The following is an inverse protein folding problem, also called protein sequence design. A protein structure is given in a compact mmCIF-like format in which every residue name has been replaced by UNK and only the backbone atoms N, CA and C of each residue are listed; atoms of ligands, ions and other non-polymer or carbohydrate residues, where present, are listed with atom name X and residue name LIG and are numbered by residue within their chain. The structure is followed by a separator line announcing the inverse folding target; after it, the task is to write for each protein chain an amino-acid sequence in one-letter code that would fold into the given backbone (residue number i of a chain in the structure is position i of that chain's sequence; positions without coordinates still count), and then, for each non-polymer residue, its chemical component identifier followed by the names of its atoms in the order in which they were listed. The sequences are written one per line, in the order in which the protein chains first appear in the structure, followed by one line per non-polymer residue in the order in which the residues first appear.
data_IF_471655342416
#
_entry.id   IF_471655342416
#
_cell.length_a   1.000
_cell.length_b   1.000
_cell.length_c   1.000
_cell.angle_alpha   90.00
_cell.angle_beta   90.00
_cell.angle_gamma   90.00
#
_symmetry.space_group_name_H-M   'P 1'
#
loop_
_entity.id
_entity.type
_entity.pdbx_description
1 polymer ?
#
# COMPACT_ATOMS: atom_id res chain seq x y z
N UNK A 1 13.25 13.95 -12.01
CA UNK A 1 11.89 13.96 -12.18
C UNK A 1 10.93 12.85 -12.18
N UNK A 2 9.91 12.50 -12.13
CA UNK A 2 9.28 11.47 -12.21
C UNK A 2 8.20 11.75 -13.27
N UNK A 3 8.18 11.02 -14.32
CA UNK A 3 7.44 11.07 -15.30
C UNK A 3 5.84 10.63 -15.32
N UNK A 4 4.83 11.80 -15.74
CA UNK A 4 3.64 11.17 -15.97
C UNK A 4 3.50 10.32 -17.04
N UNK A 5 1.97 10.00 -16.83
CA UNK A 5 1.51 8.89 -17.92
C UNK A 5 2.50 8.07 -18.22
N UNK A 6 2.84 7.52 -17.06
CA UNK A 6 3.76 6.08 -17.33
C UNK A 6 3.42 5.05 -16.19
N UNK A 7 4.05 3.98 -16.56
CA UNK A 7 3.38 2.55 -15.88
C UNK A 7 4.88 2.15 -14.90
N UNK A 8 5.20 2.50 -13.54
CA UNK A 8 6.52 2.19 -12.97
C UNK A 8 6.03 0.62 -12.45
N UNK A 9 7.10 -0.11 -13.11
CA UNK A 9 7.06 -1.62 -12.49
C UNK A 9 8.36 -1.53 -11.39
N UNK A 10 7.74 -1.10 -10.24
CA UNK A 10 8.79 -1.45 -9.03
C UNK A 10 7.80 -1.18 -7.84
N UNK A 11 8.65 -1.45 -6.94
CA UNK A 11 7.83 -1.00 -5.69
C UNK A 11 7.32 0.16 -5.50
N UNK A 12 5.82 0.60 -4.92
CA UNK A 12 5.08 1.58 -5.02
C UNK A 12 6.15 2.77 -4.19
N UNK A 13 6.50 2.02 -3.31
CA UNK A 13 7.49 3.10 -2.15
C UNK A 13 8.73 3.87 -2.55
N UNK A 14 9.25 3.33 -3.37
CA UNK A 14 10.11 3.75 -4.23
C UNK A 14 9.75 4.65 -5.31
N UNK A 15 8.46 4.28 -5.85
CA UNK A 15 7.82 5.43 -6.85
C UNK A 15 7.20 6.67 -6.29
N UNK A 16 6.50 6.94 -4.84
CA UNK A 16 6.58 7.70 -4.40
C UNK A 16 7.22 8.56 -3.69
N UNK A 17 8.70 8.17 -3.33
CA UNK A 17 9.42 9.09 -3.05
C UNK A 17 10.42 9.76 -3.93
N UNK A 18 9.83 9.21 -4.89
CA UNK A 18 10.56 10.30 -6.22
C UNK A 18 9.82 11.61 -6.74
N UNK A 19 8.08 11.81 -6.04
CA UNK A 19 7.51 12.34 -6.40
C UNK A 19 7.82 13.70 -5.37
N UNK A 20 7.73 15.12 -5.79
CA UNK A 20 7.25 16.20 -5.57
C UNK A 20 5.93 16.18 -4.45
N UNK A 21 6.32 17.13 -3.20
CA UNK A 21 5.01 17.25 -1.84
C UNK A 21 4.05 17.85 -2.68
N UNK A 22 2.83 17.49 -2.89
CA UNK A 22 1.43 17.98 -3.55
C UNK A 22 1.25 17.88 -4.60
N UNK A 23 1.78 16.78 -5.51
CA UNK A 23 2.37 16.56 -6.53
C UNK A 23 1.04 16.00 -7.35
N UNK A 24 0.06 14.97 -6.47
CA UNK A 24 -1.49 14.23 -7.28
C UNK A 24 -2.26 14.57 -6.49
N UNK A 25 -3.06 14.51 -7.24
CA UNK A 25 -4.94 14.88 -7.20
C UNK A 25 -5.16 13.78 -6.72
N UNK A 26 -5.44 12.59 -7.06
CA UNK A 26 -6.06 11.57 -6.71
C UNK A 26 -4.87 10.40 -6.43
N UNK A 27 -5.02 9.29 -5.64
CA UNK A 27 -4.61 7.86 -5.30
C UNK A 27 -5.76 7.13 -5.21
N UNK A 28 -5.63 5.84 -6.34
CA UNK A 28 -6.09 5.01 -6.11
C UNK A 28 -5.68 3.50 -5.73
N UNK A 29 -5.35 2.77 -4.54
CA UNK A 29 -4.75 1.80 -4.48
C UNK A 29 -5.94 0.43 -3.34
N UNK A 30 -5.29 -0.46 -4.02
CA UNK A 30 -5.50 -1.60 -3.65
C UNK A 30 -4.23 -2.64 -2.52
N UNK A 31 -4.03 -2.42 -1.02
CA UNK A 31 -2.84 -3.13 -0.85
C UNK A 31 -2.89 -4.42 -0.55
N UNK A 32 -2.21 -5.18 -0.78
CA UNK A 32 -1.69 -6.80 -0.34
C UNK A 32 -2.90 -6.83 0.86
N UNK A 33 -3.84 -7.88 1.16
CA UNK A 33 -4.69 -8.28 2.04
C UNK A 33 -3.26 -9.43 2.96
N UNK A 34 -3.10 -8.71 4.39
CA UNK A 34 -2.49 -9.23 5.28
C UNK A 34 -2.96 -11.45 4.96
N UNK A 35 -1.56 -11.70 4.38
CA UNK A 35 -1.71 -13.94 4.38
C UNK A 35 -3.25 -14.07 3.48
N UNK A 36 -3.46 -13.44 2.34
CA UNK A 36 -4.11 -13.87 1.83
C UNK A 36 -3.78 -14.18 0.33
N UNK A 37 -2.85 -13.77 -0.26
CA UNK A 37 -2.26 -14.42 -1.43
C UNK A 37 -0.70 -13.77 -1.45
N UNK A 38 0.11 -15.38 -1.97
CA UNK A 38 1.51 -15.30 -2.29
C UNK A 38 1.64 -14.87 -3.82
N UNK A 39 2.30 -13.87 -4.28
CA UNK A 39 2.39 -13.81 -5.65
C UNK A 39 3.63 -14.35 -5.78
N UNK A 40 4.40 -14.52 -5.05
CA UNK A 40 6.08 -15.47 -5.50
C UNK A 40 6.96 -14.26 -5.91
N UNK A 41 7.12 -13.60 -4.94
CA UNK A 41 8.44 -12.82 -5.57
C UNK A 41 8.94 -12.16 -3.88
N UNK A 42 10.01 -12.01 -4.16
CA UNK A 42 10.67 -11.54 -2.33
C UNK A 42 10.19 -9.59 -2.20
N UNK A 43 9.71 -9.82 -0.68
CA UNK A 43 9.49 -8.35 -0.64
C UNK A 43 8.28 -7.95 -0.80
N UNK A 44 7.29 -8.94 -1.38
CA UNK A 44 6.07 -8.78 -1.38
C UNK A 44 5.44 -8.16 0.24
N UNK A 45 4.61 -7.22 -0.11
CA UNK A 45 3.70 -6.98 1.25
C UNK A 45 2.43 -7.52 1.28
N UNK A 46 2.22 -7.92 2.75
CA UNK A 46 1.13 -9.03 3.02
C UNK A 46 1.38 -10.33 3.69
N UNK A 47 2.61 -10.70 3.43
CA UNK A 47 3.48 -12.08 3.61
C UNK A 47 4.31 -11.96 5.27
N UNK A 48 3.95 -10.51 6.02
CA UNK A 48 4.95 -10.08 6.89
C UNK A 48 4.81 -10.89 7.87
N UNK A 49 5.59 -11.68 8.74
CA UNK A 49 5.00 -12.33 9.78
C UNK A 49 4.29 -11.96 11.17
N UNK A 50 4.14 -10.74 11.32
CA UNK A 50 3.36 -10.32 12.41
C UNK A 50 2.28 -9.32 11.43
N UNK A 51 1.22 -9.41 12.36
CA UNK A 51 0.45 -8.41 11.51
C UNK A 51 0.57 -6.91 11.68
N UNK A 52 1.90 -6.61 13.36
CA UNK A 52 2.13 -5.09 13.46
C UNK A 52 2.98 -4.89 12.01
N UNK A 53 3.81 -5.64 11.52
CA UNK A 53 4.79 -5.80 10.71
C UNK A 53 3.84 -5.00 9.62
N UNK A 54 2.89 -5.68 8.79
CA UNK A 54 1.74 -5.13 7.54
C UNK A 54 1.76 -4.14 7.89
N UNK A 55 1.05 -3.77 9.68
CA UNK A 55 0.47 -2.07 9.50
C UNK A 55 1.48 -1.28 9.07
N UNK A 56 2.74 -1.49 9.92
CA UNK A 56 3.60 -0.60 9.71
C UNK A 56 4.30 -0.21 8.09
N UNK A 57 4.12 -1.39 7.58
CA UNK A 57 4.16 -0.78 6.05
C UNK A 57 3.06 -0.35 5.14
N UNK A 58 1.90 -0.42 5.84
CA UNK A 58 0.81 -0.03 5.54
C UNK A 58 1.11 1.55 5.60
N UNK A 59 1.56 2.01 7.42
CA UNK A 59 1.72 2.90 7.55
C UNK A 59 2.48 3.58 6.63
N UNK A 60 3.61 3.70 6.36
CA UNK A 60 4.44 4.03 5.99
C UNK A 60 4.14 4.44 4.29
N UNK A 61 3.48 3.79 3.71
CA UNK A 61 2.88 3.65 2.67
C UNK A 61 1.49 5.22 2.23
N UNK A 62 0.81 5.00 3.71
CA UNK A 62 0.13 5.92 4.06
C UNK A 62 0.85 7.68 4.22
N UNK A 63 2.21 7.76 4.84
CA UNK A 63 2.45 8.84 5.27
C UNK A 63 3.30 9.24 3.96
N UNK A 64 3.71 8.82 2.83
CA UNK A 64 4.21 8.82 1.62
C UNK A 64 3.16 9.34 0.95
N UNK A 65 1.92 8.91 0.64
CA UNK A 65 0.67 9.38 0.22
C UNK A 65 0.22 10.49 0.43
N UNK A 66 0.37 10.57 1.78
CA UNK A 66 0.03 11.79 2.63
C UNK A 66 0.51 13.09 1.80
N UNK A 67 2.09 12.67 1.59
CA UNK A 67 2.74 13.83 1.16
C UNK A 67 2.59 14.62 -0.43
N UNK A 68 2.32 13.40 -1.01
CA UNK A 68 2.38 13.58 -2.57
C UNK A 68 1.01 13.98 -2.64
N UNK A 69 -0.21 13.87 -1.97
CA UNK A 69 -1.38 14.09 -2.29
C UNK A 69 -1.48 15.81 -2.44
N UNK A 70 -1.96 16.36 -2.66
CA UNK A 70 -2.15 18.21 -3.43
C UNK A 70 -3.25 17.98 -1.78
N UNK A 71 -3.15 18.92 -1.19
CA UNK A 71 -4.57 19.32 0.01
C UNK A 71 -6.02 19.06 0.17
N UNK A 72 -5.71 19.51 -1.47
CA UNK A 72 -7.37 18.97 -1.77
C UNK A 72 -7.40 17.32 -2.72
N UNK A 73 -6.49 17.03 -2.69
CA UNK A 73 -6.22 15.55 -3.49
C UNK A 73 -6.93 14.33 -2.28
N UNK A 74 -7.43 13.28 -3.23
CA UNK A 74 -8.41 12.26 -2.62
C UNK A 74 -7.05 11.13 -2.24
N UNK A 75 -7.73 10.00 -1.79
CA UNK A 75 -7.35 9.09 -1.83
C UNK A 75 -8.40 7.72 -1.42
N UNK A 76 -8.22 6.69 -2.73
CA UNK A 76 -9.32 5.78 -2.49
C UNK A 76 -8.57 4.48 -2.25
N UNK A 77 -8.76 3.63 -1.13
CA UNK A 77 -7.59 2.46 -0.44
C UNK A 77 -9.12 1.44 -0.66
N UNK A 78 -9.08 0.60 -1.29
CA UNK A 78 -9.46 -0.93 -0.97
C UNK A 78 -9.09 -1.85 -0.03
N UNK A 79 -9.31 -2.07 1.26
CA UNK A 79 -9.11 -2.86 1.68
C UNK A 79 -9.79 -3.94 1.89
N UNK A 80 -9.62 -5.34 2.50
CA UNK A 80 -9.93 -6.17 2.41
C UNK A 80 -9.53 -6.86 4.01
N UNK A 81 -10.72 -7.60 4.68
CA UNK A 81 -10.14 -8.19 6.07
C UNK A 81 -9.78 -9.49 5.80
N UNK A 82 -9.18 -10.37 6.68
CA UNK A 82 -9.15 -11.68 6.60
C UNK A 82 -10.20 -12.27 6.99
N UNK A 83 -10.71 -13.67 6.89
CA UNK A 83 -11.75 -14.48 7.30
C UNK A 83 -10.59 -14.87 8.37
N UNK A 84 -11.66 -15.08 9.42
CA UNK A 84 -10.68 -15.93 11.01
C UNK A 84 -11.25 -17.27 10.46
N UNK A 85 -10.11 -18.06 11.02
CA UNK A 85 -10.40 -19.52 10.63
C UNK A 85 -11.16 -19.90 11.87
N UNK A 86 -11.68 -21.45 11.63
CA UNK A 86 -12.44 -21.71 12.75
C UNK A 86 -11.67 -22.60 13.74
N UNK A 87 -10.75 -23.08 13.41
CA UNK A 87 -10.22 -23.29 14.45
C UNK A 87 -9.36 -22.15 15.29
N UNK A 88 -8.80 -21.09 14.45
CA UNK A 88 -8.53 -19.78 15.17
C UNK A 88 -9.78 -18.85 15.50
N UNK A 89 -10.44 -19.56 14.48
CA UNK A 89 -11.64 -17.90 14.28
C UNK A 89 -12.33 -17.77 15.35
N UNK A 90 -12.26 -17.77 15.50
CA UNK A 90 -13.10 -17.33 16.53
C UNK A 90 -13.38 -16.20 16.17
N UNK A 91 -14.20 -15.82 15.55
CA UNK A 91 -14.70 -14.81 15.48
C UNK A 91 -15.87 -14.81 15.99
#
# INVERSE_FOLDING_TARGET
MIETNKIYNEPCLETLKRMPDAFLDCVITSPPYWQLRDYGYDGQWGLEPTFQQYLENLWSMMDEIYRVLKPSGTVWINLGDTYGTQSGGVK
#
